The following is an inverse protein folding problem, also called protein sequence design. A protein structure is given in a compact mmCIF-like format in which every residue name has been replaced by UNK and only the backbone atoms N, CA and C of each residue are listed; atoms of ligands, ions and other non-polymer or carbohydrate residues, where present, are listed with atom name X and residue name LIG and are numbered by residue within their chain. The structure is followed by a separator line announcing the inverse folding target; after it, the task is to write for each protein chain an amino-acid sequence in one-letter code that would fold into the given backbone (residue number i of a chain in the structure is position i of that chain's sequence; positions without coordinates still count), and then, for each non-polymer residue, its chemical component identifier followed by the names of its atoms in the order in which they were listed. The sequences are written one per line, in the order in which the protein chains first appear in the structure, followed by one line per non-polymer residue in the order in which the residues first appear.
data_IF_090667177838
#
_entry.id   IF_090667177838
#
_cell.length_a   1.000
_cell.length_b   1.000
_cell.length_c   1.000
_cell.angle_alpha   90.00
_cell.angle_beta   90.00
_cell.angle_gamma   90.00
#
_symmetry.space_group_name_H-M   'P 1'
#
loop_
_entity.id
_entity.type
_entity.pdbx_description
1 polymer ?
#
# COMPACT_ATOMS: atom_id res chain seq x y z
N UNK A 1 14.88 -13.24 2.65
CA UNK A 1 15.43 -11.76 1.86
C UNK A 1 13.67 -11.29 1.08
N UNK A 2 13.41 -10.52 1.61
CA UNK A 2 11.72 -9.46 0.79
C UNK A 2 12.74 -8.63 -0.06
N UNK A 3 11.71 -8.86 -1.31
CA UNK A 3 11.68 -8.25 -2.58
C UNK A 3 10.30 -7.76 -2.74
N UNK A 4 10.25 -6.17 -2.87
CA UNK A 4 9.09 -5.60 -3.12
C UNK A 4 9.41 -4.89 -4.79
N UNK A 5 8.44 -5.47 -5.37
CA UNK A 5 8.01 -4.22 -7.34
C UNK A 5 6.59 -3.81 -7.01
N UNK A 6 6.88 -2.65 -6.92
CA UNK A 6 5.60 -1.71 -7.40
C UNK A 6 6.14 -1.19 -8.84
N UNK A 7 4.83 -0.92 -9.75
CA UNK A 7 4.83 -0.54 -10.75
C UNK A 7 3.84 0.82 -10.62
N UNK A 8 4.21 1.54 -10.61
CA UNK A 8 2.73 2.83 -10.35
C UNK A 8 3.02 3.49 -12.13
N UNK A 9 2.02 4.37 -12.26
CA UNK A 9 1.32 4.94 -13.77
C UNK A 9 2.50 5.52 -14.57
N UNK A 10 3.49 5.47 -13.97
CA UNK A 10 4.49 6.54 -14.51
C UNK A 10 5.39 5.02 -15.03
N UNK A 11 5.26 4.09 -15.38
CA UNK A 11 5.69 3.02 -15.91
C UNK A 11 7.02 2.37 -15.49
N UNK A 12 7.21 2.79 -14.24
CA UNK A 12 8.85 2.67 -13.74
C UNK A 12 8.66 1.71 -12.49
N UNK A 13 8.76 0.39 -13.13
CA UNK A 13 9.07 -1.01 -11.90
C UNK A 13 10.02 -0.47 -10.77
N UNK A 14 9.75 -0.16 -9.98
CA UNK A 14 10.66 0.14 -8.16
C UNK A 14 10.74 -1.45 -8.09
N UNK A 15 12.15 -1.64 -7.84
CA UNK A 15 12.61 -3.37 -7.17
C UNK A 15 13.45 -3.12 -6.37
N UNK A 16 13.02 -3.09 -4.82
CA UNK A 16 13.53 -3.24 -3.59
C UNK A 16 14.31 -4.72 -3.40
N UNK A 17 15.48 -5.18 -3.04
CA UNK A 17 15.54 -6.20 -2.00
C UNK A 17 16.59 -6.10 -0.66
N UNK A 18 16.08 -6.80 0.08
CA UNK A 18 16.02 -6.55 1.82
C UNK A 18 15.38 -6.16 2.38
N UNK A 19 15.06 -6.38 4.05
CA UNK A 19 13.81 -5.38 4.56
C UNK A 19 14.21 -4.21 4.53
N UNK A 20 15.22 -3.30 5.09
CA UNK A 20 15.89 -2.40 5.28
C UNK A 20 15.49 -1.72 4.00
N UNK A 21 15.92 -1.71 2.36
CA UNK A 21 15.89 -0.94 1.48
C UNK A 21 14.19 -1.02 1.24
N UNK A 22 13.24 -2.33 1.54
CA UNK A 22 11.99 -2.24 1.29
C UNK A 22 11.36 -1.13 2.57
N UNK A 23 11.88 -0.57 3.40
CA UNK A 23 11.52 0.19 4.40
C UNK A 23 11.81 1.32 3.80
N UNK A 24 12.52 1.74 3.59
CA UNK A 24 13.33 3.00 3.54
C UNK A 24 12.80 3.56 2.11
N UNK A 25 12.34 2.76 1.76
CA UNK A 25 11.75 2.74 -0.31
C UNK A 25 9.96 3.45 0.06
N UNK A 26 9.16 2.49 1.47
CA UNK A 26 8.17 2.87 1.77
C UNK A 26 7.75 4.18 2.52
N UNK A 27 9.21 4.50 3.74
CA UNK A 27 8.84 5.48 4.39
C UNK A 27 8.82 6.62 3.50
N UNK A 28 10.19 6.70 3.01
CA UNK A 28 10.05 7.62 1.80
C UNK A 28 9.35 8.00 0.96
N UNK A 29 8.94 7.24 0.26
CA UNK A 29 7.42 7.15 -0.37
C UNK A 29 6.02 7.84 -0.32
N UNK A 30 5.62 7.67 1.29
CA UNK A 30 4.31 7.38 1.92
C UNK A 30 4.84 8.45 3.33
N UNK A 31 5.59 7.98 4.06
CA UNK A 31 6.05 9.58 5.16
C UNK A 31 5.83 10.67 5.48
N UNK A 32 4.50 11.04 5.05
CA UNK A 32 4.47 12.24 5.12
C UNK A 32 3.39 13.06 5.64
N UNK A 33 3.18 14.20 6.50
CA UNK A 33 2.18 14.37 6.73
C UNK A 33 0.83 15.02 5.89
N UNK A 34 1.14 15.23 4.84
CA UNK A 34 0.55 15.44 3.60
C UNK A 34 -0.27 14.32 2.70
N UNK A 35 0.70 13.40 2.89
CA UNK A 35 -0.14 11.74 2.93
C UNK A 35 -1.12 11.04 3.11
N UNK A 36 -2.22 11.48 2.87
CA UNK A 36 -3.20 10.52 3.33
C UNK A 36 -3.63 9.56 2.62
N UNK A 37 -3.57 7.93 3.14
CA UNK A 37 -3.61 6.93 2.30
C UNK A 37 -4.65 5.89 3.13
N UNK A 38 -5.44 4.87 2.46
CA UNK A 38 -6.21 4.33 2.76
C UNK A 38 -6.20 3.13 1.83
N UNK A 39 -5.21 1.57 2.41
CA UNK A 39 -4.84 0.13 1.27
C UNK A 39 -6.00 -0.83 1.70
N UNK A 40 -7.20 -0.95 1.23
CA UNK A 40 -8.17 -1.97 1.26
C UNK A 40 -7.53 -3.15 0.63
N UNK A 41 -7.22 -4.40 1.46
CA UNK A 41 -7.24 -5.55 1.08
C UNK A 41 -8.24 -6.33 1.32
N UNK A 42 -9.23 -7.32 0.03
CA UNK A 42 -9.59 -8.17 0.23
C UNK A 42 -9.39 -9.52 0.33
N UNK A 43 -10.56 -9.98 0.17
CA UNK A 43 -10.37 -11.53 0.47
C UNK A 43 -9.47 -12.23 -0.21
N UNK A 44 -8.57 -12.88 0.49
CA UNK A 44 -7.26 -13.59 -0.67
C UNK A 44 -7.42 -14.86 -0.98
N UNK A 45 -6.73 -14.79 -2.56
CA UNK A 45 -6.36 -16.71 -3.02
C UNK A 45 -4.96 -16.81 -1.71
N UNK A 46 -5.57 -18.06 -1.17
CA UNK A 46 -4.23 -18.54 -0.76
C UNK A 46 -3.72 -19.75 -1.03
N UNK A 47 -2.65 -20.09 -1.92
CA UNK A 47 -2.51 -21.84 -2.14
C UNK A 47 -0.89 -22.21 -0.88
N UNK A 48 -0.93 -23.25 -0.76
CA UNK A 48 -0.27 -24.22 0.63
C UNK A 48 0.68 -24.82 -0.54
N UNK A 49 1.88 -23.98 -0.52
CA UNK A 49 2.82 -24.78 -1.99
C UNK A 49 4.38 -25.71 -1.55
N UNK A 50 3.86 -25.80 0.10
CA UNK A 50 4.92 -26.57 0.61
C UNK A 50 4.85 -26.58 2.30
N UNK A 51 5.81 -27.44 2.79
CA UNK A 51 5.36 -27.26 4.58
C UNK A 51 5.68 -26.08 5.46
N UNK A 52 6.29 -24.85 4.52
CA UNK A 52 7.24 -23.87 5.07
C UNK A 52 7.11 -22.52 3.72
N UNK A 53 6.39 -22.93 2.82
CA UNK A 53 6.02 -22.08 1.53
C UNK A 53 4.25 -22.14 1.04
N UNK A 54 4.00 -20.81 1.21
CA UNK A 54 2.44 -20.31 -0.02
C UNK A 54 3.04 -19.27 -0.38
N UNK A 55 1.80 -19.19 -1.40
CA UNK A 55 1.14 -17.67 -2.19
C UNK A 55 -0.19 -17.46 -2.20
N UNK A 56 0.41 -16.37 -1.91
CA UNK A 56 -1.24 -15.69 -2.22
C UNK A 56 -1.60 -14.27 -3.34
N UNK A 57 -2.72 -13.98 -3.60
CA UNK A 57 -3.02 -13.13 -4.19
C UNK A 57 -3.94 -12.48 -3.56
N UNK A 58 -4.03 -10.97 -3.66
CA UNK A 58 -4.99 -9.87 -2.52
C UNK A 58 -5.28 -8.78 -3.74
N UNK A 59 -6.68 -8.89 -3.46
CA UNK A 59 -7.07 -7.68 -4.15
C UNK A 59 -7.16 -6.41 -3.52
N UNK A 60 -6.83 -5.22 -4.20
CA UNK A 60 -6.40 -4.20 -3.38
C UNK A 60 -7.75 -2.88 -3.82
N UNK A 61 -8.03 -2.60 -3.35
CA UNK A 61 -8.38 -0.72 -3.52
C UNK A 61 -7.89 0.44 -2.62
N UNK A 62 -7.38 1.18 -3.23
CA UNK A 62 -6.78 2.24 -2.54
C UNK A 62 -7.72 3.98 -2.81
N UNK A 63 -6.95 4.76 -2.05
CA UNK A 63 -7.56 6.01 -1.97
C UNK A 63 -6.37 6.35 -1.50
N UNK A 64 -5.93 7.94 -1.79
CA UNK A 64 -4.61 8.89 -1.30
C UNK A 64 -5.33 9.92 -1.50
N UNK A 65 -5.14 10.99 -0.86
CA UNK A 65 -5.49 12.51 -0.60
C UNK A 65 -4.21 12.76 -0.54
N UNK A 66 -3.24 13.87 -1.41
CA UNK A 66 -2.29 14.43 -1.14
C UNK A 66 -2.62 16.24 -0.92
N UNK A 67 -2.85 16.42 0.16
CA UNK A 67 -2.68 17.88 0.59
C UNK A 67 -1.82 18.93 -0.16
N UNK A 68 -0.38 18.70 -0.18
CA UNK A 68 0.49 19.69 -0.69
C UNK A 68 0.52 19.56 -2.52
N UNK A 69 0.02 18.48 -2.81
CA UNK A 69 -0.33 18.87 -4.42
C UNK A 69 -1.79 18.44 -5.04
N UNK A 70 -2.75 18.92 -3.94
CA UNK A 70 -4.45 18.56 -4.56
C UNK A 70 -5.03 18.08 -5.40
N UNK A 71 -4.02 16.64 -4.93
CA UNK A 71 -4.58 15.86 -5.60
C UNK A 71 -5.49 14.52 -4.73
N UNK A 72 -5.98 14.05 -5.76
CA UNK A 72 -6.99 12.27 -4.99
C UNK A 72 -6.69 11.30 -5.92
N UNK A 73 -5.96 10.51 -5.55
CA UNK A 73 -5.74 9.36 -6.65
C UNK A 73 -6.56 8.07 -5.95
N UNK A 74 -7.10 7.37 -6.91
CA UNK A 74 -8.01 6.05 -6.87
C UNK A 74 -7.37 4.81 -7.28
N UNK A 75 -7.56 3.61 -6.86
CA UNK A 75 -7.61 2.94 -7.84
C UNK A 75 -7.94 1.46 -7.29
N UNK A 76 -7.55 0.76 -8.02
CA UNK A 76 -7.86 -1.21 -7.78
C UNK A 76 -6.18 -1.50 -8.24
N UNK A 77 -5.74 -2.57 -7.60
CA UNK A 77 -4.73 -3.81 -7.94
C UNK A 77 -4.46 -5.07 -7.40
N UNK A 78 -3.40 -5.85 -7.74
CA UNK A 78 -3.62 -7.07 -6.89
C UNK A 78 -2.10 -7.14 -6.60
N UNK A 79 -1.93 -7.43 -4.98
CA UNK A 79 -0.75 -7.66 -4.84
C UNK A 79 -0.30 -9.41 -5.05
N UNK A 80 0.29 -9.93 -5.17
CA UNK A 80 0.96 -11.46 -5.46
C UNK A 80 1.91 -11.40 -4.78
N UNK A 81 2.08 -11.97 -3.53
CA UNK A 81 3.06 -12.33 -2.54
C UNK A 81 3.42 -13.52 -2.34
N UNK A 82 4.55 -14.23 -2.11
CA UNK A 82 5.21 -15.56 -2.04
C UNK A 82 5.77 -15.23 -0.38
N UNK A 83 4.88 -16.07 0.45
CA UNK A 83 5.74 -16.11 1.98
C UNK A 83 6.17 -17.38 2.08
N UNK A 84 6.85 -17.18 3.05
CA UNK A 84 7.85 -18.27 4.10
C UNK A 84 7.68 -18.57 4.93
N UNK A 85 7.75 -19.56 5.88
CA UNK A 85 7.60 -20.00 7.09
C UNK A 85 8.96 -20.23 7.92
N UNK A 86 9.56 -19.14 8.73
CA UNK A 86 10.87 -19.35 9.92
C UNK A 86 10.18 -19.40 10.67
N UNK A 87 11.09 -19.75 11.80
CA UNK A 87 10.67 -19.98 13.19
C UNK A 87 9.29 -20.10 13.52
N UNK A 88 8.40 -20.74 13.44
CA UNK A 88 6.85 -20.76 13.47
C UNK A 88 5.93 -19.77 12.41
N UNK A 89 6.91 -18.40 11.98
CA UNK A 89 5.81 -17.39 11.71
C UNK A 89 5.98 -17.45 10.35
N UNK A 90 4.80 -17.30 9.51
CA UNK A 90 5.16 -16.84 8.26
C UNK A 90 5.44 -15.31 7.74
N UNK A 91 6.06 -15.04 6.70
CA UNK A 91 6.30 -13.94 6.58
C UNK A 91 7.21 -14.08 5.32
N UNK A 92 6.73 -12.82 4.91
CA UNK A 92 6.48 -12.12 3.27
C UNK A 92 7.83 -12.12 2.55
N UNK A 93 8.06 -13.27 1.72
CA UNK A 93 9.60 -13.48 1.29
C UNK A 93 10.00 -12.30 -0.14
N UNK A 94 8.73 -12.48 -1.08
CA UNK A 94 8.13 -11.22 -2.38
C UNK A 94 6.80 -11.08 -2.22
N UNK A 95 6.48 -9.43 -2.43
CA UNK A 95 5.43 -8.93 -2.91
C UNK A 95 5.79 -8.26 -4.22
N UNK A 96 4.52 -8.11 -5.04
CA UNK A 96 4.50 -7.77 -6.46
C UNK A 96 3.29 -6.94 -6.30
N UNK A 97 3.02 -5.71 -6.96
CA UNK A 97 1.97 -5.01 -6.95
C UNK A 97 1.45 -4.86 -8.69
N UNK A 98 0.26 -5.14 -8.87
CA UNK A 98 0.50 -4.72 -10.12
C UNK A 98 -0.99 -4.28 -10.40
N UNK A 99 -1.53 -2.79 -10.95
CA UNK A 99 -2.58 -1.61 -11.21
C UNK A 99 -3.54 -2.60 -11.99
N UNK A 100 -5.01 -2.73 -11.82
CA UNK A 100 -5.94 -2.71 -12.65
C UNK A 100 -6.40 -1.41 -13.52
N UNK A 101 -6.78 -0.43 -12.34
CA UNK A 101 -6.86 1.20 -13.00
C UNK A 101 -5.88 2.09 -11.58
N UNK A 102 -5.70 3.30 -12.07
CA UNK A 102 -5.86 4.45 -11.16
C UNK A 102 -6.52 5.69 -12.22
N UNK A 103 -7.68 6.67 -11.38
CA UNK A 103 -7.65 7.95 -11.88
C UNK A 103 -6.90 8.66 -10.60
N UNK A 104 -6.15 9.80 -11.22
CA UNK A 104 -5.83 11.47 -10.49
C UNK A 104 -7.07 12.21 -10.78
N UNK A 105 -7.42 12.75 -9.74
CA UNK A 105 -8.52 13.65 -9.78
C UNK A 105 -7.36 15.35 -8.71
N UNK A 106 -7.88 16.21 -9.52
CA UNK A 106 -7.40 17.56 -8.81
C UNK A 106 -8.44 17.82 -7.55
N UNK A 107 -7.66 17.98 -6.63
CA UNK A 107 -9.12 18.49 -5.59
C UNK A 107 -9.78 19.95 -5.80
N UNK A 108 -9.68 20.32 -6.35
CA UNK A 108 -10.83 21.33 -7.24
C UNK A 108 -11.79 20.77 -7.72
N UNK A 109 -11.63 19.69 -8.46
CA UNK A 109 -13.06 18.32 -9.09
C UNK A 109 -14.35 18.83 -7.74
N UNK A 110 -13.64 18.88 -6.12
CA UNK A 110 -14.46 18.63 -5.35
C UNK A 110 -14.71 19.46 -4.62
N UNK A 111 -15.24 20.80 -4.82
CA UNK A 111 -15.17 22.01 -3.76
C UNK A 111 -15.56 21.63 -2.79
N UNK A 112 -14.96 22.40 -1.68
CA UNK A 112 -14.91 22.38 0.11
C UNK A 112 -14.22 20.91 0.65
N UNK A 113 -14.07 19.92 -0.21
CA UNK A 113 -13.00 19.21 0.28
C UNK A 113 -12.03 19.56 1.85
N UNK A 114 -12.19 18.79 2.88
CA UNK A 114 -11.33 19.04 3.33
C UNK A 114 -10.87 17.97 4.11
N UNK A 115 -9.74 17.37 4.69
CA UNK A 115 -9.36 16.32 5.60
C UNK A 115 -9.59 16.73 6.81
N UNK A 116 -10.52 16.81 7.52
CA UNK A 116 -11.44 16.90 9.01
C UNK A 116 -10.48 16.22 9.95
N UNK A 117 -9.80 15.00 9.57
CA UNK A 117 -9.98 13.98 10.91
C UNK A 117 -8.55 13.16 9.92
N UNK A 118 -6.76 12.83 10.09
CA UNK A 118 -6.06 12.17 9.99
C UNK A 118 -5.52 11.26 10.77
N UNK A 119 -5.30 9.93 10.82
CA UNK A 119 -4.73 9.01 11.75
C UNK A 119 -3.13 9.71 11.94
N UNK A 120 -2.13 10.15 10.85
CA UNK A 120 -1.18 10.65 11.06
C UNK A 120 -1.13 11.84 12.00
N UNK A 121 -1.92 12.54 11.82
CA UNK A 121 -2.62 13.92 13.29
C UNK A 121 -2.61 14.04 14.49
N UNK A 122 -3.20 12.59 14.85
CA UNK A 122 -3.79 11.86 16.20
C UNK A 122 -2.57 10.61 16.45
N UNK A 123 -1.44 10.11 16.16
CA UNK A 123 -0.69 9.57 16.41
C UNK A 123 -0.86 7.98 16.39
N UNK A 124 -2.19 7.37 15.42
CA UNK A 124 -2.83 6.74 15.17
C UNK A 124 -4.59 6.39 16.48
N UNK A 125 -4.49 7.47 17.16
CA UNK A 125 -5.53 7.41 17.94
C UNK A 125 -6.74 7.89 17.31
N UNK A 126 -8.01 7.17 17.59
CA UNK A 126 -9.16 7.69 17.20
C UNK A 126 -9.93 8.94 17.46
N UNK A 127 -10.17 9.53 16.27
CA UNK A 127 -10.97 11.05 16.49
C UNK A 127 -12.25 11.22 17.31
N UNK A 128 -12.75 9.96 16.80
CA UNK A 128 -14.27 9.99 17.15
C UNK A 128 -14.14 9.66 18.81
N UNK A 129 -13.60 9.17 19.75
CA UNK A 129 -13.35 8.91 21.19
C UNK A 129 -12.74 10.01 22.00
N UNK A 130 -12.52 11.30 21.05
CA UNK A 130 -12.34 12.54 21.45
C UNK A 130 -13.14 13.44 22.71
#
# INVERSE_FOLDING_TARGET
DATGTSSNSWNFAVRQRGRENVMAWLVSSMESETFHSSHKMHHPEIEITGPDTATGTWALDDLVIETQWEIIIKGAAFYTDEYVKRDGRWLIRRTAYRRVYETIEPWTATPGLQVTASWWATDGRSTIDA
#
